data_IF_833614130564
#
_entry.id   IF_833614130564
#
_cell.length_a   1.000
_cell.length_b   1.000
_cell.length_c   1.000
_cell.angle_alpha   90.00
_cell.angle_beta   90.00
_cell.angle_gamma   90.00
#
_symmetry.space_group_name_H-M   'P 1'
#
loop_
_entity.id
_entity.type
_entity.pdbx_description
1 polymer ?
#
# COMPACT_ATOMS: atom_id res chain seq x y z
N UNK A 1 -0.26 -19.87 -5.03
CA UNK A 1 0.62 -18.48 -4.11
C UNK A 1 1.18 -19.07 -3.37
N UNK A 2 2.60 -17.76 -3.45
CA UNK A 2 3.62 -18.36 -2.74
C UNK A 2 3.76 -17.03 -1.48
N UNK A 3 3.48 -17.88 -0.51
CA UNK A 3 3.30 -16.34 1.03
C UNK A 3 4.97 -16.22 1.53
N UNK A 4 5.99 -17.59 0.86
CA UNK A 4 7.67 -16.89 0.99
C UNK A 4 8.42 -16.16 0.25
N UNK A 5 7.48 -15.36 -1.05
CA UNK A 5 7.93 -14.24 -1.72
C UNK A 5 7.82 -12.68 -0.58
N UNK A 6 6.99 -13.06 0.53
CA UNK A 6 6.87 -11.95 1.02
C UNK A 6 7.11 -11.69 2.02
N UNK A 7 7.12 -10.23 3.07
CA UNK A 7 7.60 -9.16 2.76
C UNK A 7 8.34 -9.07 1.21
N UNK A 8 8.36 -7.98 0.62
CA UNK A 8 8.77 -7.14 -0.59
C UNK A 8 8.71 -5.33 0.17
N UNK A 9 10.19 -4.94 0.66
CA UNK A 9 10.18 -3.79 0.70
C UNK A 9 10.37 -3.00 -0.49
N UNK A 10 9.96 -1.59 -0.56
CA UNK A 10 9.95 -0.72 -2.29
C UNK A 10 10.80 0.25 -1.54
N UNK A 11 11.65 1.24 -2.43
CA UNK A 11 11.85 2.46 -1.94
C UNK A 11 11.68 2.55 -3.79
N UNK A 12 11.84 4.21 -3.54
CA UNK A 12 12.08 5.05 -4.26
C UNK A 12 13.41 5.83 -4.27
N UNK A 13 13.97 6.10 -5.88
CA UNK A 13 14.94 7.05 -5.28
C UNK A 13 15.20 7.71 -6.15
N UNK A 14 15.72 9.05 -6.51
CA UNK A 14 16.24 9.69 -7.31
C UNK A 14 17.45 9.84 -8.45
N UNK A 15 17.46 11.09 -8.79
CA UNK A 15 18.46 10.64 -9.87
C UNK A 15 20.00 10.62 -9.53
N UNK A 16 20.12 10.91 -7.87
CA UNK A 16 21.03 10.89 -6.88
C UNK A 16 20.89 9.97 -6.01
N UNK A 17 20.36 9.06 -6.95
CA UNK A 17 19.57 7.50 -5.44
C UNK A 17 19.44 7.63 -4.03
N UNK A 18 19.42 9.01 -3.84
CA UNK A 18 18.52 9.14 -2.69
C UNK A 18 16.89 8.74 -2.30
N UNK A 19 16.90 7.93 -1.30
CA UNK A 19 15.29 7.63 -0.88
C UNK A 19 14.36 8.70 -1.02
N UNK A 20 13.60 8.26 -1.77
CA UNK A 20 12.34 9.46 -1.99
C UNK A 20 11.00 9.12 -1.58
N UNK A 21 11.07 7.85 -1.63
CA UNK A 21 9.44 7.13 -0.80
C UNK A 21 9.92 5.85 -0.53
N UNK A 22 8.68 4.97 -0.26
CA UNK A 22 8.82 3.96 0.35
C UNK A 22 7.40 2.86 0.35
N UNK A 23 7.41 2.20 0.24
CA UNK A 23 5.89 0.94 0.58
C UNK A 23 6.69 -0.51 1.05
N UNK A 24 5.23 -1.06 1.13
CA UNK A 24 6.08 -2.73 1.40
C UNK A 24 4.36 -3.45 1.12
N UNK A 25 4.76 -4.99 0.90
CA UNK A 25 4.00 -5.75 0.45
C UNK A 25 3.85 -6.89 1.30
N UNK A 26 2.82 -7.13 2.19
CA UNK A 26 3.51 -7.66 3.55
C UNK A 26 1.55 -8.71 3.55
N UNK A 27 1.89 -9.97 4.39
CA UNK A 27 0.75 -10.92 4.34
C UNK A 27 -0.24 -10.43 5.11
N UNK A 28 0.19 -9.86 6.39
CA UNK A 28 -0.47 -9.09 7.61
C UNK A 28 -0.23 -7.91 7.46
N UNK A 29 -1.31 -7.20 7.92
CA UNK A 29 -0.97 -5.75 8.51
C UNK A 29 -1.99 -5.20 9.19
N UNK A 30 -3.00 -5.69 9.36
CA UNK A 30 -4.03 -5.21 10.12
C UNK A 30 -4.53 -6.47 11.51
N UNK A 31 -4.21 -5.93 12.61
CA UNK A 31 -4.52 -7.42 13.59
C UNK A 31 -5.71 -7.82 13.43
N UNK A 32 -5.74 -9.00 13.58
CA UNK A 32 -7.21 -9.11 13.74
C UNK A 32 -8.03 -9.72 12.69
N UNK A 33 -7.14 -9.07 11.65
CA UNK A 33 -7.85 -9.12 10.23
C UNK A 33 -6.78 -10.62 9.32
N UNK A 34 -8.09 -11.35 8.62
CA UNK A 34 -7.62 -12.40 8.02
C UNK A 34 -7.35 -12.22 6.43
N UNK A 35 -7.88 -10.96 6.18
CA UNK A 35 -7.39 -10.68 4.89
C UNK A 35 -5.92 -10.53 4.02
N UNK A 36 -5.60 -10.33 3.19
CA UNK A 36 -4.35 -11.01 2.85
C UNK A 36 -4.10 -10.63 1.55
N UNK A 37 -3.32 -10.52 0.15
CA UNK A 37 -2.07 -9.45 1.22
C UNK A 37 -2.19 -7.89 1.17
N UNK A 38 -1.46 -7.37 1.61
CA UNK A 38 -1.17 -5.87 2.31
C UNK A 38 -0.42 -4.97 1.25
N UNK A 39 -1.22 -3.56 1.14
CA UNK A 39 0.22 -2.51 1.00
C UNK A 39 0.08 -1.99 2.11
N UNK A 40 1.08 -1.59 2.34
CA UNK A 40 1.71 -1.40 3.81
C UNK A 40 2.82 -0.47 3.99
N UNK A 41 3.08 0.66 4.69
CA UNK A 41 4.24 1.45 5.40
C UNK A 41 4.33 2.44 3.78
N UNK A 42 3.27 3.23 3.35
CA UNK A 42 3.69 3.60 2.32
C UNK A 42 4.01 5.41 3.00
N UNK A 43 4.97 5.73 2.58
CA UNK A 43 5.84 7.12 2.79
C UNK A 43 6.52 7.89 2.04
N UNK A 44 6.12 9.10 1.82
CA UNK A 44 6.75 9.70 1.15
C UNK A 44 7.36 11.44 1.61
N UNK A 45 8.51 11.67 2.14
CA UNK A 45 8.65 12.99 2.44
C UNK A 45 7.80 14.00 2.63
N UNK A 46 7.88 14.88 3.46
CA UNK A 46 6.65 15.78 2.58
C UNK A 46 7.59 16.96 1.81
N UNK A 47 8.59 16.97 1.77
CA UNK A 47 9.56 18.01 0.65
C UNK A 47 9.39 17.44 -1.08
N UNK A 48 8.79 15.80 -0.60
CA UNK A 48 9.46 14.93 -1.79
C UNK A 48 7.30 14.87 -2.50
N UNK A 49 6.43 15.41 -1.74
CA UNK A 49 4.89 15.14 -1.87
C UNK A 49 4.59 15.72 -3.71
N UNK A 50 3.53 15.42 -4.21
CA UNK A 50 2.98 16.38 -5.60
C UNK A 50 3.90 15.85 -6.56
N UNK A 51 4.79 14.73 -6.63
CA UNK A 51 5.24 14.56 -7.59
C UNK A 51 5.21 13.35 -8.11
N UNK A 52 4.26 12.51 -7.85
CA UNK A 52 3.58 11.19 -7.75
C UNK A 52 4.29 9.99 -7.71
N UNK A 53 5.22 10.06 -6.51
CA UNK A 53 5.80 8.59 -6.28
C UNK A 53 5.52 8.29 -5.46
N UNK A 54 4.14 7.94 -4.56
CA UNK A 54 3.05 7.61 -3.73
C UNK A 54 2.44 6.59 -4.94
N UNK A 55 2.20 7.38 -5.65
CA UNK A 55 1.25 6.46 -6.93
C UNK A 55 2.31 5.86 -7.76
N UNK A 56 3.56 6.12 -7.84
CA UNK A 56 4.74 5.15 -8.66
C UNK A 56 4.55 3.86 -7.50
N UNK A 57 5.26 4.23 -6.48
CA UNK A 57 5.76 2.51 -5.40
C UNK A 57 3.91 1.79 -5.48
N UNK A 58 3.05 2.83 -5.31
CA UNK A 58 1.88 1.98 -5.34
C UNK A 58 1.15 1.19 -6.39
N UNK A 59 1.35 1.40 -7.99
CA UNK A 59 1.73 0.89 -9.05
C UNK A 59 2.85 -0.17 -8.71
N UNK A 60 4.01 -0.07 -8.37
CA UNK A 60 4.77 -1.20 -8.23
C UNK A 60 4.66 -2.30 -7.55
N UNK A 61 3.78 -2.02 -6.11
CA UNK A 61 3.34 -2.99 -5.15
C UNK A 61 2.28 -3.95 -5.93
N UNK A 62 1.51 -3.22 -6.51
CA UNK A 62 0.04 -3.98 -7.30
C UNK A 62 0.91 -4.56 -8.11
N UNK A 63 1.50 -4.17 -9.45
CA UNK A 63 2.37 -5.44 -10.27
C UNK A 63 3.30 -6.45 -9.62
N UNK A 64 3.85 -5.99 -8.44
CA UNK A 64 4.35 -7.61 -7.91
C UNK A 64 3.39 -8.51 -7.03
N UNK A 65 2.42 -7.85 -6.36
CA UNK A 65 1.66 -8.66 -6.07
C UNK A 65 0.69 -9.43 -7.01
N UNK A 66 0.64 -8.59 -8.21
CA UNK A 66 -0.45 -9.73 -9.67
C UNK A 66 0.56 -10.71 -9.74
N UNK A 67 1.94 -10.43 -10.30
CA UNK A 67 3.45 -11.34 -10.26
C UNK A 67 3.38 -12.60 -9.52
N UNK A 68 2.98 -11.97 -8.52
CA UNK A 68 2.91 -13.54 -7.29
C UNK A 68 1.64 -14.09 -7.16
N UNK A 69 0.34 -14.13 -8.08
CA UNK A 69 -0.21 -14.69 -8.44
C UNK A 69 -2.11 -14.32 -7.15
N UNK A 70 -1.27 -13.25 -6.75
CA UNK A 70 -2.61 -12.11 -6.06
C UNK A 70 -3.31 -11.54 -6.88
N UNK A 71 -5.02 -12.05 -6.83
CA UNK A 71 -6.02 -11.36 -7.01
C UNK A 71 -6.21 -10.47 -6.81
N UNK A 72 -6.06 -9.85 -5.48
CA UNK A 72 -6.80 -8.85 -4.51
C UNK A 72 -5.43 -7.93 -3.88
N UNK A 73 -5.48 -6.88 -3.34
CA UNK A 73 -4.73 -6.29 -2.62
C UNK A 73 -5.25 -5.43 -1.42
N UNK A 74 -4.79 -5.58 -0.27
CA UNK A 74 -5.41 -4.81 0.69
C UNK A 74 -4.73 -3.78 1.22
N UNK A 75 -5.38 -2.50 1.88
CA UNK A 75 -4.80 -1.50 2.54
C UNK A 75 -5.72 -1.28 3.37
N UNK A 76 -5.21 -0.16 4.66
CA UNK A 76 -5.89 0.87 5.97
C UNK A 76 -5.18 1.97 5.57
N UNK A 77 -6.08 3.24 5.87
CA UNK A 77 -5.34 4.29 5.60
C UNK A 77 -6.05 5.37 6.66
N UNK A 78 -5.78 6.22 7.57
CA UNK A 78 -6.49 6.86 8.06
C UNK A 78 -6.61 8.25 7.13
N UNK A 79 -6.26 8.41 6.45
CA UNK A 79 -6.25 10.21 6.34
C UNK A 79 -5.85 10.08 4.38
N UNK A 80 -5.39 9.26 3.73
CA UNK A 80 -5.59 8.98 2.20
C UNK A 80 -5.83 8.66 1.45
N UNK A 81 -7.19 8.13 2.00
CA UNK A 81 -8.21 7.48 1.38
C UNK A 81 -8.47 8.25 -0.15
N UNK A 82 -8.68 9.56 -0.49
CA UNK A 82 -8.80 9.93 -1.90
C UNK A 82 -7.55 9.78 -2.47
N UNK A 83 -6.56 9.56 -2.16
CA UNK A 83 -5.20 8.93 -3.06
C UNK A 83 -5.78 7.77 -3.28
N UNK A 84 -5.97 7.10 -2.43
CA UNK A 84 -6.03 5.51 -3.64
C UNK A 84 -7.41 5.56 -4.35
N UNK A 85 -8.37 5.96 -3.67
CA UNK A 85 -9.29 6.05 -4.41
C UNK A 85 -9.36 6.43 -5.87
N UNK A 86 -8.79 7.93 -5.88
CA UNK A 86 -7.88 8.10 -7.38
C UNK A 86 -7.11 7.14 -7.97
N UNK A 87 -6.82 6.19 -7.63
CA UNK A 87 -5.98 5.04 -8.28
C UNK A 87 -6.01 3.78 -8.51
N UNK A 88 -7.63 4.03 -8.10
CA UNK A 88 -8.66 2.82 -8.62
C UNK A 88 -8.75 1.82 -7.26
N UNK A 89 -8.98 2.19 -5.74
CA UNK A 89 -8.97 1.39 -4.94
C UNK A 89 -10.94 1.75 -4.40
N UNK A 90 -11.00 0.75 -4.09
CA UNK A 90 -12.31 -0.01 -3.29
C UNK A 90 -12.47 1.02 -2.14
N UNK A 91 -13.10 1.92 -1.19
CA UNK A 91 -13.63 1.76 -0.12
C UNK A 91 -14.36 0.49 0.47
N UNK A 92 -13.59 0.05 1.38
CA UNK A 92 -14.85 -1.45 2.29
C UNK A 92 -15.26 -1.44 3.40
N UNK A 93 -14.59 -0.57 4.45
CA UNK A 93 -15.10 -0.38 5.37
C UNK A 93 -14.68 0.57 6.58
N UNK A 94 -15.57 1.36 7.01
CA UNK A 94 -14.66 2.38 8.12
C UNK A 94 -14.79 1.63 9.73
N UNK A 95 -13.84 1.59 10.28
CA UNK A 95 -13.73 1.43 11.74
C UNK A 95 -13.06 1.96 12.70
N UNK A 96 -12.74 1.89 14.11
CA UNK A 96 -11.59 2.11 15.05
C UNK A 96 -10.80 0.99 15.20
N UNK A 97 -9.74 1.72 15.25
CA UNK A 97 -8.44 0.95 15.10
C UNK A 97 -6.97 1.63 15.94
N UNK A 98 -6.63 0.94 16.80
CA UNK A 98 -5.50 1.63 17.85
C UNK A 98 -5.93 2.84 18.29
N UNK A 99 -7.38 3.25 18.63
CA UNK A 99 -7.40 4.46 19.00
C UNK A 99 -7.86 5.89 18.04
N UNK A 100 -7.72 5.18 16.32
CA UNK A 100 -8.13 5.89 14.91
C UNK A 100 -9.07 5.46 13.99
N UNK A 101 -9.81 6.46 13.91
CA UNK A 101 -11.10 6.03 12.38
C UNK A 101 -9.95 5.61 11.44
N UNK A 102 -9.92 4.14 10.88
CA UNK A 102 -9.23 3.81 9.53
C UNK A 102 -10.71 3.63 8.72
N UNK A 103 -9.71 3.32 7.12
CA UNK A 103 -10.76 3.12 6.15
C UNK A 103 -9.71 2.29 5.66
N UNK A 104 -10.68 0.66 5.43
CA UNK A 104 -10.02 0.05 5.13
C UNK A 104 -10.81 -0.44 3.60
N UNK A 105 -9.37 -0.67 2.39
CA UNK A 105 -9.44 -0.29 1.18
C UNK A 105 -9.48 -1.87 0.72
N UNK A 106 -9.65 -2.07 -1.02
CA UNK A 106 -9.05 -2.76 -1.46
C UNK A 106 -8.82 -2.65 -3.46
N UNK A 107 -8.39 -3.42 -3.98
CA UNK A 107 -8.11 -3.35 -5.65
C UNK A 107 -7.66 -4.73 -6.34
N UNK A 108 -8.49 -5.02 -7.16
CA UNK A 108 -8.64 -5.69 -7.58
C UNK A 108 -7.36 -6.01 -8.79
N UNK A 109 -6.57 -7.16 -8.76
CA UNK A 109 -5.40 -7.11 -9.54
C UNK A 109 -5.56 -7.01 -11.02
#
# INVERSE_FOLDING_TARGET
MNVDRIPVAFVALDVADAIVGTASLVFDDLEGDQRNPWLASVFVPPRQRGKGIASALVRAVEDTARRFGYSRLYLFTTSASSLYAGLGWRALEQRAYRGEHIQVMDRVL
#
